data_IF_847379993364
#
_entry.id   IF_847379993364
#
_cell.length_a   1.000
_cell.length_b   1.000
_cell.length_c   1.000
_cell.angle_alpha   90.00
_cell.angle_beta   90.00
_cell.angle_gamma   90.00
#
_symmetry.space_group_name_H-M   'P 1'
#
loop_
_entity.id
_entity.type
_entity.pdbx_description
1 polymer ?
#
# COMPACT_ATOMS: atom_id res chain seq x y z
N UNK A 1 14.45 -9.37 -10.91
CA UNK A 1 13.39 -10.01 -9.80
C UNK A 1 13.32 -10.57 -8.71
N UNK A 2 13.68 -9.68 -7.94
CA UNK A 2 14.01 -9.75 -6.39
C UNK A 2 12.56 -10.26 -5.76
N UNK A 3 11.29 -9.68 -5.76
CA UNK A 3 10.48 -8.52 -5.30
C UNK A 3 9.24 -9.37 -4.46
N UNK A 4 9.95 -10.70 -4.20
CA UNK A 4 9.07 -11.53 -3.45
C UNK A 4 8.39 -11.18 -2.16
N UNK A 5 7.10 -11.44 -1.99
CA UNK A 5 6.12 -11.66 -0.62
C UNK A 5 6.19 -10.70 -0.03
N UNK A 6 6.03 -9.29 -0.46
CA UNK A 6 4.60 -8.34 0.79
C UNK A 6 3.78 -8.98 0.49
N UNK A 7 3.05 -9.71 1.75
CA UNK A 7 1.77 -9.93 2.23
C UNK A 7 0.85 -8.62 2.35
N UNK A 8 -0.07 -8.80 1.60
CA UNK A 8 -1.08 -7.90 1.39
C UNK A 8 -1.56 -7.12 2.81
N UNK A 9 -1.34 -7.19 3.85
CA UNK A 9 -0.70 -5.85 4.56
C UNK A 9 1.01 -5.63 4.67
N UNK A 10 0.89 -3.78 4.41
CA UNK A 10 1.94 -3.21 3.97
C UNK A 10 2.20 -2.76 5.84
N UNK A 11 2.12 -3.43 6.38
CA UNK A 11 3.40 -3.29 7.81
C UNK A 11 3.82 -4.71 7.91
N UNK A 12 5.16 -5.23 8.74
CA UNK A 12 5.36 -6.35 8.50
C UNK A 12 4.77 -7.29 9.16
N UNK A 13 4.49 -8.31 8.63
CA UNK A 13 3.82 -9.41 9.68
C UNK A 13 5.10 -10.59 8.74
N UNK A 14 6.31 -10.47 9.58
CA UNK A 14 7.72 -11.38 9.51
C UNK A 14 7.31 -12.70 9.66
N UNK A 15 6.87 -13.44 9.23
CA UNK A 15 6.88 -14.96 8.87
C UNK A 15 6.47 -16.18 10.32
N UNK A 16 5.45 -15.11 11.04
CA UNK A 16 5.27 -15.99 12.52
C UNK A 16 3.79 -15.87 12.14
N UNK A 17 3.06 -17.12 12.01
CA UNK A 17 1.26 -17.26 12.56
C UNK A 17 1.37 -16.17 13.93
N UNK A 18 0.81 -14.78 13.77
CA UNK A 18 0.17 -14.10 15.08
C UNK A 18 -1.46 -14.85 15.07
N UNK A 19 -1.95 -15.42 16.46
CA UNK A 19 -2.95 -15.88 16.13
C UNK A 19 -4.28 -14.82 16.06
N UNK A 20 -3.55 -13.37 15.95
CA UNK A 20 -4.41 -12.42 15.43
C UNK A 20 -4.05 -11.81 14.47
N UNK A 21 -4.12 -11.95 13.05
CA UNK A 21 -2.96 -10.84 11.79
C UNK A 21 -3.92 -9.10 11.50
N UNK A 22 -3.78 -8.55 11.77
CA UNK A 22 -3.95 -7.33 11.16
C UNK A 22 -4.34 -7.00 9.31
N UNK A 23 -5.59 -6.58 9.62
CA UNK A 23 -6.16 -6.36 8.01
C UNK A 23 -6.10 -4.97 7.89
N UNK A 24 -6.84 -4.25 8.42
CA UNK A 24 -6.80 -3.00 8.88
C UNK A 24 -6.01 -1.92 8.88
N UNK A 25 -4.65 -1.76 8.37
CA UNK A 25 -3.77 -0.70 8.59
C UNK A 25 -4.33 0.95 8.58
N UNK A 26 -4.13 1.67 9.57
CA UNK A 26 -4.81 3.27 9.67
C UNK A 26 -3.70 3.73 9.08
N UNK A 27 -3.74 4.52 7.76
CA UNK A 27 -2.33 5.17 6.99
C UNK A 27 -1.96 6.29 7.24
N UNK A 28 -1.18 6.26 8.44
CA UNK A 28 -0.54 7.53 9.09
C UNK A 28 0.36 8.11 8.22
N UNK A 29 0.29 8.93 7.78
CA UNK A 29 1.68 9.91 7.08
C UNK A 29 2.47 10.20 8.24
N UNK A 30 3.77 10.69 8.09
CA UNK A 30 4.57 11.59 8.52
C UNK A 30 5.36 12.53 7.89
N UNK A 31 4.88 13.66 8.36
CA UNK A 31 4.60 14.96 7.95
C UNK A 31 6.04 15.59 7.22
N UNK A 32 6.92 15.02 8.00
CA UNK A 32 8.50 15.52 7.69
C UNK A 32 9.23 15.03 6.44
N UNK A 33 8.19 13.59 5.50
CA UNK A 33 8.85 12.80 4.47
C UNK A 33 7.80 12.82 3.47
N UNK A 34 6.72 13.81 3.67
CA UNK A 34 5.52 14.05 2.74
C UNK A 34 6.07 14.75 1.85
N UNK A 35 5.96 14.66 0.19
CA UNK A 35 6.08 15.60 -0.27
C UNK A 35 4.85 16.07 -0.65
N UNK A 36 3.56 15.49 -0.44
CA UNK A 36 2.24 15.92 -0.33
C UNK A 36 1.71 17.55 0.14
N UNK A 37 0.99 18.34 -0.52
CA UNK A 37 0.89 19.57 -0.44
C UNK A 37 -0.13 19.10 0.91
N UNK A 38 -0.09 20.55 2.34
CA UNK A 38 -1.10 19.98 3.62
C UNK A 38 -2.77 20.11 2.98
N UNK A 39 -3.66 18.98 3.44
CA UNK A 39 -4.62 18.97 2.95
C UNK A 39 -5.25 20.41 3.50
N UNK A 40 -6.25 21.05 2.38
CA UNK A 40 -6.64 21.90 2.47
C UNK A 40 -8.58 21.93 2.17
N UNK A 41 -9.18 20.28 2.61
CA UNK A 41 -10.62 20.30 3.05
C UNK A 41 -10.39 19.03 3.97
N UNK A 42 -11.81 19.00 4.27
CA UNK A 42 -12.08 18.01 5.07
C UNK A 42 -11.35 18.18 6.44
N UNK A 43 -11.11 17.08 7.24
CA UNK A 43 -10.34 16.79 8.64
C UNK A 43 -9.00 16.03 8.83
N UNK A 44 -8.44 16.87 9.49
CA UNK A 44 -6.63 16.01 9.76
C UNK A 44 -7.16 15.72 11.39
N UNK A 45 -6.56 14.02 11.05
CA UNK A 45 -6.53 13.66 12.63
C UNK A 45 -4.54 13.32 12.84
N UNK A 46 -4.63 14.41 14.13
CA UNK A 46 -2.74 14.01 14.23
C UNK A 46 -2.71 13.08 15.55
N UNK A 47 -1.96 12.56 15.23
CA UNK A 47 -1.04 11.77 16.73
C UNK A 47 -0.23 11.83 16.81
N UNK A 48 0.42 12.58 18.02
CA UNK A 48 1.46 12.98 18.43
C UNK A 48 1.89 11.48 19.60
N UNK A 49 2.78 10.85 19.34
CA UNK A 49 3.40 9.71 19.94
C UNK A 49 4.23 9.70 20.96
N UNK A 50 4.27 9.03 21.92
CA UNK A 50 5.06 9.72 23.08
C UNK A 50 6.42 9.03 22.53
N UNK A 51 6.72 8.20 22.07
CA UNK A 51 7.81 7.78 21.32
C UNK A 51 7.86 6.40 19.99
N UNK A 52 9.16 5.85 19.30
CA UNK A 52 8.59 4.99 18.57
C UNK A 52 8.21 3.85 18.91
N UNK A 53 8.87 3.34 20.45
CA UNK A 53 8.10 2.32 21.12
C UNK A 53 6.83 2.34 21.20
N UNK A 54 6.19 3.40 22.13
CA UNK A 54 4.71 3.47 21.71
C UNK A 54 3.83 2.99 20.81
N UNK A 55 4.11 3.92 19.52
CA UNK A 55 3.99 3.68 18.61
C UNK A 55 3.71 2.65 17.79
N UNK A 56 4.60 1.65 18.12
CA UNK A 56 4.77 0.13 17.09
C UNK A 56 3.79 -0.73 18.03
N UNK A 57 3.73 -0.50 19.17
CA UNK A 57 2.57 -1.27 20.45
C UNK A 57 1.18 -0.18 20.23
N UNK A 58 0.85 0.34 19.45
CA UNK A 58 -0.64 1.20 20.16
C UNK A 58 -1.31 0.73 19.19
N UNK A 59 -2.42 0.94 19.83
CA UNK A 59 -3.68 0.29 18.73
C UNK A 59 -4.14 1.15 17.83
N UNK A 60 -3.57 2.04 17.62
CA UNK A 60 -3.74 3.33 16.75
C UNK A 60 -3.23 2.75 15.27
N UNK A 61 -2.60 2.03 15.17
CA UNK A 61 -2.47 1.63 13.41
C UNK A 61 -3.06 0.51 13.19
N UNK A 62 -4.27 0.11 13.89
CA UNK A 62 -5.29 -0.92 13.72
C UNK A 62 -6.52 -0.65 13.86
N UNK A 63 -7.42 0.04 12.96
CA UNK A 63 -8.61 0.25 12.83
C UNK A 63 -9.43 0.29 11.58
N UNK A 64 -10.61 -0.34 11.73
CA UNK A 64 -11.31 -0.15 10.49
C UNK A 64 -11.86 1.16 10.24
N UNK A 65 -12.68 1.90 10.98
CA UNK A 65 -13.06 2.88 10.98
C UNK A 65 -11.92 4.30 10.72
N UNK A 66 -11.24 4.71 11.18
CA UNK A 66 -9.71 5.45 10.74
C UNK A 66 -9.49 4.85 9.49
N UNK A 67 -9.06 3.58 8.98
CA UNK A 67 -8.70 3.40 7.76
C UNK A 67 -9.82 3.65 6.27
N UNK A 68 -11.34 3.67 6.60
CA UNK A 68 -12.50 3.74 6.05
C UNK A 68 -12.31 5.61 6.11
N UNK A 69 -12.27 6.36 7.08
CA UNK A 69 -12.49 7.66 7.64
C UNK A 69 -11.00 8.29 6.30
N UNK A 70 -9.80 8.11 6.50
CA UNK A 70 -9.00 8.24 5.36
C UNK A 70 -9.54 8.07 4.05
N UNK A 71 -10.14 7.35 3.37
CA UNK A 71 -11.06 7.56 2.29
C UNK A 71 -12.06 8.57 2.57
N UNK A 72 -12.63 9.30 3.45
CA UNK A 72 -13.53 10.35 3.05
C UNK A 72 -13.20 12.13 3.61
N UNK A 73 -11.88 11.99 3.33
CA UNK A 73 -10.60 13.19 3.30
C UNK A 73 -10.49 13.70 5.07
N UNK A 74 -10.50 12.04 5.79
CA UNK A 74 -9.92 12.85 6.95
C UNK A 74 -8.41 11.84 6.70
N UNK A 75 -7.32 13.21 6.86
CA UNK A 75 -5.83 13.09 6.67
C UNK A 75 -5.37 12.36 8.05
N UNK A 76 -4.82 11.59 7.95
CA UNK A 76 -4.17 10.57 9.43
C UNK A 76 -2.52 11.08 9.13
N UNK A 77 -2.30 12.08 10.25
CA UNK A 77 -0.95 12.21 10.49
C UNK A 77 -0.38 11.81 11.79
N UNK A 78 0.58 11.56 11.66
CA UNK A 78 1.75 11.35 12.67
C UNK A 78 2.40 12.93 12.62
N UNK A 79 2.61 13.10 13.84
CA UNK A 79 2.91 14.44 14.46
C UNK A 79 3.42 14.29 15.20
N UNK A 80 4.89 15.75 15.34
CA UNK A 80 5.40 15.66 16.58
C UNK A 80 5.39 17.36 16.89
N UNK A 81 6.33 17.83 17.81
CA UNK A 81 6.69 18.94 18.43
C UNK A 81 6.87 20.06 17.34
N UNK A 82 7.49 19.56 16.24
CA UNK A 82 7.99 20.28 15.07
C UNK A 82 7.19 20.63 13.82
N UNK A 83 5.95 19.73 14.64
CA UNK A 83 4.38 20.19 13.48
C UNK A 83 3.95 21.46 13.47
N UNK A 84 3.62 21.76 12.43
CA UNK A 84 3.23 23.51 12.36
C UNK A 84 1.65 23.44 13.35
N UNK A 85 1.47 24.51 14.18
CA UNK A 85 0.92 24.76 15.64
C UNK A 85 1.05 23.54 16.32
N UNK A 86 1.81 23.09 16.71
CA UNK A 86 2.04 21.78 17.83
C UNK A 86 1.03 22.33 19.14
N UNK A 87 2.32 23.32 19.76
CA UNK A 87 1.80 23.82 20.60
C UNK A 87 0.47 24.24 21.00
N UNK A 88 -0.72 24.96 20.00
CA UNK A 88 -1.79 24.86 19.72
C UNK A 88 -2.22 23.47 19.67
N UNK A 89 -2.20 22.49 19.13
CA UNK A 89 -2.68 21.20 18.88
C UNK A 89 -2.70 20.48 20.48
N UNK A 90 -1.02 20.44 20.93
CA UNK A 90 -1.14 19.61 22.12
C UNK A 90 -1.76 19.91 23.38
N UNK A 91 -1.01 21.24 23.49
CA UNK A 91 -2.00 22.57 24.36
C UNK A 91 -0.78 21.74 26.23
N UNK A 92 -1.10 21.98 27.15
CA UNK A 92 -0.46 21.44 28.27
C UNK A 92 -0.82 19.81 28.27
N UNK A 93 -1.22 19.09 27.22
CA UNK A 93 -1.47 17.51 26.87
C UNK A 93 -0.18 16.94 26.94
N UNK A 94 0.28 15.65 28.02
CA UNK A 94 0.83 14.87 28.21
C UNK A 94 0.93 13.80 26.93
N UNK A 95 2.04 13.76 26.15
CA UNK A 95 1.78 12.37 25.47
C UNK A 95 1.96 11.13 25.57
N UNK A 96 1.37 9.91 25.11
CA UNK A 96 0.44 10.51 23.83
C UNK A 96 -1.17 11.15 23.70
N UNK A 97 -0.93 11.82 22.21
CA UNK A 97 -2.16 12.50 22.10
C UNK A 97 -2.80 12.46 20.76
N UNK A 98 -4.39 12.29 20.56
CA UNK A 98 -5.14 12.70 18.89
C UNK A 98 -5.60 13.51 19.23
N UNK A 99 -5.53 14.56 17.96
CA UNK A 99 -6.15 15.68 18.21
C UNK A 99 -6.73 15.95 16.54
N UNK A 100 -8.08 16.21 16.84
CA UNK A 100 -9.18 16.09 15.36
C UNK A 100 -9.13 17.69 15.37
N UNK A 101 -8.21 17.95 13.93
CA UNK A 101 -8.36 19.58 13.81
C UNK A 101 -8.86 19.90 11.87
N UNK A 102 -9.56 21.03 12.00
CA UNK A 102 -9.56 21.79 10.37
C UNK A 102 -7.91 21.87 10.19
N UNK A 103 -8.04 21.98 8.48
CA UNK A 103 -7.06 22.33 7.73
C UNK A 103 -5.94 23.45 8.53
N UNK A 104 -6.86 24.41 8.88
CA UNK A 104 -6.60 25.78 9.51
C UNK A 104 -5.77 25.80 10.90
N UNK A 105 -5.73 24.34 11.18
CA UNK A 105 -4.86 23.56 12.80
C UNK A 105 -6.33 24.35 13.33
N UNK A 106 -7.12 24.75 13.19
CA UNK A 106 -8.55 24.73 14.51
C UNK A 106 -8.76 23.00 14.81
N UNK A 107 -8.24 22.90 16.45
CA UNK A 107 -8.85 22.02 16.88
C UNK A 107 -10.53 21.57 17.11
N UNK A 108 -11.19 20.72 16.98
CA UNK A 108 -12.43 20.38 16.74
C UNK A 108 -12.47 18.65 17.83
N UNK A 109 -11.46 18.05 18.21
CA UNK A 109 -11.92 17.10 18.91
C UNK A 109 -10.29 16.72 19.55
N UNK A 110 -9.90 15.99 20.74
CA UNK A 110 -9.11 16.00 21.14
C UNK A 110 -9.34 14.83 22.22
N UNK A 111 -8.32 13.65 22.36
CA UNK A 111 -8.01 12.60 23.16
C UNK A 111 -6.74 12.56 23.82
N UNK A 112 -6.79 12.60 25.40
CA UNK A 112 -5.42 12.43 26.10
C UNK A 112 -5.44 11.22 26.82
N UNK A 113 -3.88 10.81 26.26
CA UNK A 113 -3.83 9.24 27.16
C UNK A 113 -4.35 9.01 28.42
N UNK A 114 -3.94 7.86 28.97
CA UNK A 114 -4.38 7.47 30.12
C UNK A 114 -3.27 6.46 30.58
N UNK A 115 -2.69 6.80 31.29
CA UNK A 115 -1.40 6.03 31.75
C UNK A 115 -0.15 5.93 30.56
N UNK A 116 -0.35 6.91 29.68
CA UNK A 116 0.81 6.62 28.73
C UNK A 116 0.12 5.38 27.38
N UNK A 117 -1.44 5.78 27.25
CA UNK A 117 -2.10 5.14 26.17
C UNK A 117 -3.05 5.42 25.13
N UNK A 118 -3.00 5.88 24.18
CA UNK A 118 -4.43 5.77 23.54
C UNK A 118 -5.13 4.70 23.63
N UNK A 119 -6.46 4.92 23.78
CA UNK A 119 -7.46 3.78 22.84
C UNK A 119 -8.03 3.86 21.72
N UNK A 120 -7.69 3.36 20.79
CA UNK A 120 -8.69 3.83 19.75
C UNK A 120 -9.58 4.07 19.39
N UNK A 121 -10.61 3.40 19.99
CA UNK A 121 -11.76 3.70 20.22
C UNK A 121 -12.54 5.04 21.00
N UNK A 122 -11.92 5.86 22.01
CA UNK A 122 -12.06 6.99 22.42
C UNK A 122 -11.61 8.03 20.73
N UNK A 123 -10.23 7.68 20.01
CA UNK A 123 -10.34 8.51 18.78
C UNK A 123 -11.10 8.30 17.55
N UNK A 124 -11.67 6.94 17.50
CA UNK A 124 -12.92 6.80 16.58
C UNK A 124 -13.76 7.23 16.69
N UNK A 125 -14.12 7.34 18.41
CA UNK A 125 -15.26 8.34 19.28
C UNK A 125 -15.48 9.44 18.40
N UNK A 126 -14.48 10.36 18.41
CA UNK A 126 -14.18 11.88 18.58
C UNK A 126 -14.31 12.17 17.10
N UNK A 127 -14.02 11.29 16.06
CA UNK A 127 -13.61 11.25 14.45
C UNK A 127 -15.35 11.04 14.02
N UNK A 128 -16.09 9.91 14.68
CA UNK A 128 -17.52 9.81 14.60
C UNK A 128 -18.30 10.97 14.83
N UNK A 129 -17.81 11.28 16.27
CA UNK A 129 -19.16 12.17 16.49
C UNK A 129 -18.72 13.47 15.63
N UNK A 130 -17.35 14.07 15.31
CA UNK A 130 -17.57 15.25 14.19
C UNK A 130 -18.06 14.90 12.89
N UNK A 131 -18.18 13.86 12.26
CA UNK A 131 -18.36 13.69 10.93
C UNK A 131 -20.01 13.36 10.86
N UNK A 132 -20.42 12.93 12.02
CA UNK A 132 -21.84 13.14 12.40
C UNK A 132 -22.20 14.13 12.50
N UNK A 133 -21.99 15.25 12.98
CA UNK A 133 -22.32 16.41 13.44
C UNK A 133 -22.15 17.04 11.84
N UNK A 134 -21.11 16.96 10.68
CA UNK A 134 -21.25 17.57 9.57
C UNK A 134 -22.35 17.01 8.50
N UNK A 135 -22.59 15.42 8.85
CA UNK A 135 -23.71 15.09 8.04
C UNK A 135 -24.95 15.85 8.33
N UNK A 136 -25.36 15.97 9.98
CA UNK A 136 -26.22 16.26 10.87
C UNK A 136 -26.64 18.00 9.65
N UNK A 137 -25.60 18.77 9.49
CA UNK A 137 -25.61 19.69 9.23
C UNK A 137 -25.35 19.95 8.04
N UNK A 138 -25.29 19.09 6.43
CA UNK A 138 -25.53 18.71 5.48
C UNK A 138 -26.87 18.20 4.91
N UNK A 139 -27.20 17.33 5.91
CA UNK A 139 -28.99 17.11 5.91
C UNK A 139 -29.86 18.04 5.75
N UNK A 140 -29.49 19.13 7.11
CA UNK A 140 -30.49 20.49 6.74
C UNK A 140 -30.13 21.59 5.91
N UNK A 141 -28.95 21.88 5.29
CA UNK A 141 -28.52 22.27 4.42
C UNK A 141 -29.02 21.87 3.16
N UNK A 142 -29.29 20.56 2.61
CA UNK A 142 -30.39 20.07 1.49
C UNK A 142 -31.54 20.15 2.05
N UNK A 143 -32.54 19.97 3.04
CA UNK A 143 -33.45 20.13 3.23
C UNK A 143 -34.34 21.78 3.39
N UNK A 144 -32.85 22.64 3.69
CA UNK A 144 -32.95 23.99 3.67
C UNK A 144 -32.98 24.59 2.19
N UNK A 145 -31.86 24.09 1.12
CA UNK A 145 -32.14 24.46 0.01
C UNK A 145 -33.18 24.09 -0.51
N UNK A 146 -33.78 22.90 -0.23
CA UNK A 146 -35.27 22.46 -1.55
C UNK A 146 -36.04 23.21 -1.16
N UNK A 147 -36.26 23.81 0.33
CA UNK A 147 -37.76 24.22 0.66
C UNK A 147 -37.63 25.98 0.25
N UNK A 148 -36.36 26.35 0.11
CA UNK A 148 -35.77 27.89 -0.56
C UNK A 148 -36.03 27.61 -1.70
N UNK A 149 -35.64 26.78 -2.62
CA UNK A 149 -36.34 26.55 -4.04
C UNK A 149 -37.46 26.34 -4.28
N UNK A 150 -37.97 25.37 -3.82
CA UNK A 150 -40.12 25.26 -3.76
C UNK A 150 -40.38 26.34 -3.79
N UNK A 151 -40.16 27.52 -2.90
CA UNK A 151 -40.14 29.16 -2.36
C UNK A 151 -40.19 30.10 -3.30
N UNK A 152 -39.07 29.99 -4.80
CA UNK A 152 -38.44 30.55 -5.60
C UNK A 152 -37.48 31.51 -5.16
N UNK A 153 -37.09 31.03 -3.99
CA UNK A 153 -35.55 31.79 -3.56
C UNK A 153 -34.67 31.03 -3.95
N UNK A 154 -34.05 31.42 -5.80
CA UNK A 154 -33.29 30.45 -6.22
C UNK A 154 -31.87 30.41 -5.99
N UNK A 155 -31.69 31.97 -5.67
CA UNK A 155 -30.01 32.66 -5.00
C UNK A 155 -29.76 31.94 -3.59
N UNK A 156 -30.68 31.66 -2.57
CA UNK A 156 -30.61 31.08 -1.07
C UNK A 156 -30.22 29.53 -1.71
N UNK A 157 -30.75 29.00 -2.32
CA UNK A 157 -31.04 27.56 -2.80
C UNK A 157 -29.67 26.86 -3.73
N UNK A 158 -29.16 27.99 -4.31
CA UNK A 158 -28.08 27.48 -4.82
C UNK A 158 -26.93 27.37 -3.84
N UNK A 159 -26.62 28.71 -3.01
CA UNK A 159 -25.22 28.64 -2.35
C UNK A 159 -25.59 27.49 -1.11
N UNK A 160 -26.86 27.16 -0.86
CA UNK A 160 -26.95 26.46 0.52
C UNK A 160 -26.64 24.86 -0.11
N UNK A 161 -27.22 24.24 -1.82
CA UNK A 161 -26.40 23.23 -2.38
C UNK A 161 -24.88 22.92 -2.76
N UNK A 162 -24.26 24.17 -3.18
CA UNK A 162 -22.95 24.73 -3.72
C UNK A 162 -22.23 23.67 -1.92
N UNK A 163 -22.75 24.53 -0.69
CA UNK A 163 -21.80 24.39 0.65
C UNK A 163 -21.98 22.40 0.70
N UNK A 164 -23.36 21.94 0.14
CA UNK A 164 -23.51 20.58 0.22
C UNK A 164 -22.46 20.03 -0.61
N UNK A 165 -22.47 20.11 -2.18
CA UNK A 165 -21.62 19.40 -3.07
C UNK A 165 -20.14 19.95 -2.81
N UNK A 166 -19.31 21.23 -2.06
CA UNK A 166 -18.15 21.27 -2.09
C UNK A 166 -17.71 20.02 -0.41
N UNK A 167 -18.78 19.52 0.20
CA UNK A 167 -18.74 18.21 0.97
C UNK A 167 -18.45 16.75 0.28
N UNK A 168 -18.14 16.62 -0.91
CA UNK A 168 -17.83 15.39 -2.00
C UNK A 168 -17.04 14.69 -1.32
N UNK A 169 -15.88 14.86 -0.80
CA UNK A 169 -15.22 14.05 -0.47
C UNK A 169 -15.87 12.98 0.78
N UNK A 170 -16.57 14.06 1.73
CA UNK A 170 -16.84 12.89 3.16
C UNK A 170 -18.40 12.58 2.61
N UNK A 171 -19.14 13.25 1.81
CA UNK A 171 -20.21 13.00 1.54
C UNK A 171 -20.89 12.69 0.30
N UNK A 172 -19.93 11.98 -0.75
CA UNK A 172 -20.06 11.41 -2.45
C UNK A 172 -21.46 11.84 -2.63
N UNK A 173 -22.40 11.22 -1.95
CA UNK A 173 -23.84 10.67 -2.32
C UNK A 173 -24.54 12.16 -1.97
N UNK A 174 -24.65 12.86 -1.25
CA UNK A 174 -25.52 14.16 -0.39
C UNK A 174 -24.97 15.06 -1.85
N UNK A 175 -23.63 14.82 -1.83
CA UNK A 175 -22.75 16.14 -2.79
C UNK A 175 -23.48 15.82 -4.01
N UNK A 176 -23.54 14.65 -5.10
CA UNK A 176 -24.04 14.19 -6.38
C UNK A 176 -25.93 14.95 -5.95
N UNK A 177 -26.30 14.73 -5.12
CA UNK A 177 -28.00 15.11 -4.97
C UNK A 177 -27.95 16.34 -5.03
N UNK A 178 -27.32 17.39 -4.25
CA UNK A 178 -27.05 18.45 -4.37
C UNK A 178 -26.63 19.27 -5.75
N UNK A 179 -25.58 18.31 -6.92
CA UNK A 179 -24.99 18.77 -8.08
C UNK A 179 -25.98 18.67 -9.05
N UNK A 180 -27.15 17.53 -8.98
CA UNK A 180 -28.05 17.30 -9.60
C UNK A 180 -29.17 18.94 -9.50
N UNK A 181 -29.39 18.84 -7.79
CA UNK A 181 -30.21 20.18 -8.01
C UNK A 181 -29.53 21.04 -8.61
N UNK A 182 -28.21 21.62 -8.21
CA UNK A 182 -27.83 22.63 -8.68
C UNK A 182 -28.19 22.79 -10.51
N UNK A 183 -28.21 21.52 -10.76
CA UNK A 183 -28.16 21.50 -12.31
C UNK A 183 -29.90 21.77 -13.12
N UNK A 184 -30.85 21.26 -12.32
CA UNK A 184 -32.06 22.13 -12.48
C UNK A 184 -32.27 23.54 -12.10
N UNK A 185 -31.18 23.90 -11.28
CA UNK A 185 -31.12 25.80 -10.90
C UNK A 185 -30.29 26.47 -12.17
N UNK A 186 -29.78 25.58 -13.03
CA UNK A 186 -29.28 25.99 -13.90
C UNK A 186 -27.82 26.08 -14.66
N UNK A 187 -27.15 25.21 -13.21
CA UNK A 187 -25.44 25.15 -13.21
C UNK A 187 -25.02 24.00 -13.91
N UNK A 188 -23.85 23.45 -14.04
CA UNK A 188 -23.53 22.39 -15.07
C UNK A 188 -22.89 21.29 -14.47
N UNK A 189 -23.45 20.57 -14.85
CA UNK A 189 -22.71 18.92 -14.87
C UNK A 189 -21.81 18.31 -13.53
N UNK A 190 -22.02 16.95 -12.64
CA UNK A 190 -20.82 16.10 -12.73
C UNK A 190 -21.48 14.91 -13.10
N UNK A 191 -20.90 13.73 -13.61
CA UNK A 191 -20.78 12.54 -13.61
C UNK A 191 -21.07 11.59 -12.84
N UNK A 192 -21.82 9.81 -12.96
CA UNK A 192 -21.72 8.70 -12.20
C UNK A 192 -20.97 8.47 -11.29
N UNK A 193 -21.18 8.72 -10.56
CA UNK A 193 -19.99 7.71 -9.21
C UNK A 193 -21.44 6.77 -8.78
N UNK A 194 -20.16 5.54 -8.51
CA UNK A 194 -20.90 4.40 -7.80
C UNK A 194 -21.20 4.26 -6.60
N UNK A 195 -22.17 4.12 -6.20
CA UNK A 195 -23.16 3.85 -4.84
C UNK A 195 -22.62 2.98 -3.66
N UNK A 196 -21.76 3.54 -2.89
CA UNK A 196 -22.31 3.18 -1.33
C UNK A 196 -21.41 4.30 -0.59
N UNK A 197 -22.16 4.41 0.65
CA UNK A 197 -21.45 5.34 1.94
C UNK A 197 -20.85 4.08 2.69
N UNK A 198 -19.83 3.98 2.78
CA UNK A 198 -19.23 2.93 4.37
C UNK A 198 -19.87 2.48 5.46
N UNK A 199 -20.16 1.17 5.57
CA UNK A 199 -20.90 0.63 6.61
C UNK A 199 -19.97 0.80 7.68
N UNK A 200 -20.15 1.82 8.54
CA UNK A 200 -19.55 1.92 10.05
C UNK A 200 -20.62 0.77 11.59
N UNK A 201 -21.40 0.45 11.10
CA UNK A 201 -22.15 0.25 12.31
C UNK A 201 -20.96 -0.80 12.93
N UNK A 202 -21.56 -1.29 14.03
CA UNK A 202 -20.38 -2.11 15.24
C UNK A 202 -20.04 -3.54 14.88
N UNK A 203 -21.88 -3.74 14.96
CA UNK A 203 -21.76 -5.65 14.74
C UNK A 203 -21.09 -6.01 12.96
N UNK A 204 -21.76 -5.07 11.76
CA UNK A 204 -21.13 -5.65 10.89
C UNK A 204 -20.12 -4.91 10.58
N UNK A 205 -19.44 -4.10 10.94
CA UNK A 205 -17.85 -3.86 11.07
C UNK A 205 -16.76 -4.48 11.85
N UNK A 206 -17.57 -5.27 12.45
CA UNK A 206 -16.84 -6.33 13.25
C UNK A 206 -16.89 -7.65 12.70
N UNK A 207 -18.20 -7.91 11.99
CA UNK A 207 -18.23 -9.49 10.96
C UNK A 207 -17.11 -9.17 9.99
N UNK A 208 -16.99 -7.41 9.26
CA UNK A 208 -16.05 -7.68 8.26
C UNK A 208 -14.97 -7.49 8.30
N UNK A 209 -14.30 -7.05 9.34
CA UNK A 209 -13.13 -7.64 10.17
C UNK A 209 -12.61 -8.87 10.31
N UNK A 210 -13.74 -10.06 11.49
CA UNK A 210 -13.52 -11.18 11.58
C UNK A 210 -13.31 -11.58 9.67
N UNK A 211 -14.32 -11.66 9.01
CA UNK A 211 -13.66 -12.48 7.72
C UNK A 211 -12.85 -12.30 6.92
N UNK A 212 -12.48 -10.87 6.85
CA UNK A 212 -11.39 -10.30 6.67
C UNK A 212 -9.59 -11.28 7.18
N UNK A 213 -9.67 -10.83 8.34
CA UNK A 213 -8.87 -12.04 9.19
C UNK A 213 -8.85 -13.78 8.92
N UNK A 214 -9.96 -14.12 8.54
CA UNK A 214 -10.05 -15.51 8.09
C UNK A 214 -9.67 -15.14 6.29
N UNK A 215 -9.72 -14.70 6.28
CA UNK A 215 -9.29 -14.20 4.36
C UNK A 215 -7.37 -14.61 4.62
N UNK A 216 -7.12 -13.65 5.56
CA UNK A 216 -5.30 -13.36 5.87
C UNK A 216 -5.14 -14.87 5.98
N UNK A 217 -5.59 -15.19 7.71
CA UNK A 217 -5.42 -16.38 7.95
C UNK A 217 -4.82 -17.53 6.85
N UNK A 218 -6.24 -17.84 5.79
CA UNK A 218 -6.14 -18.64 4.76
C UNK A 218 -4.86 -18.66 3.72
N UNK A 219 -4.82 -16.95 3.55
CA UNK A 219 -3.60 -16.97 2.74
C UNK A 219 -2.42 -16.98 3.12
N UNK A 220 -2.32 -16.74 4.42
CA UNK A 220 -0.95 -17.23 5.01
C UNK A 220 -0.70 -18.75 5.08
N UNK A 221 -1.88 -19.60 5.36
CA UNK A 221 -1.84 -21.08 5.10
C UNK A 221 -2.00 -21.61 3.69
N UNK A 222 -1.78 -20.66 2.85
CA UNK A 222 -1.96 -20.99 1.06
C UNK A 222 -3.02 -22.05 0.77
N UNK A 223 -4.25 -21.37 1.18
CA UNK A 223 -5.41 -22.00 0.75
C UNK A 223 -5.80 -20.90 0.26
N UNK A 224 -5.71 -20.53 -1.22
CA UNK A 224 -5.45 -19.33 -1.53
C UNK A 224 -7.32 -19.20 -2.67
N UNK A 225 -7.79 -20.22 -2.75
CA UNK A 225 -9.43 -19.95 -3.17
C UNK A 225 -10.14 -19.76 -2.14
N UNK A 226 -9.38 -20.05 -0.96
CA UNK A 226 -10.46 -19.65 0.66
C UNK A 226 -10.35 -18.37 0.58
N UNK A 227 -8.87 -17.96 0.59
CA UNK A 227 -8.98 -16.54 0.54
C UNK A 227 -9.36 -15.55 0.18
N UNK A 228 -9.21 -15.80 -1.34
CA UNK A 228 -10.09 -15.22 -2.32
C UNK A 228 -11.44 -15.35 -2.07
N UNK A 229 -12.28 -16.62 -1.68
CA UNK A 229 -13.66 -16.36 -1.54
C UNK A 229 -14.26 -15.65 -0.02
N UNK A 230 -12.99 -15.42 0.69
CA UNK A 230 -13.52 -14.38 1.76
C UNK A 230 -12.97 -13.26 1.78
N UNK A 231 -12.59 -12.37 1.41
CA UNK A 231 -12.12 -11.42 0.56
C UNK A 231 -13.04 -11.03 -0.08
N UNK A 232 -13.64 -11.36 -1.36
CA UNK A 232 -15.26 -11.02 -2.20
C UNK A 232 -16.34 -11.73 -1.03
N UNK A 233 -16.31 -12.25 -0.13
CA UNK A 233 -17.45 -12.39 0.90
C UNK A 233 -17.32 -10.39 1.53
N UNK A 234 -15.91 -10.34 2.16
CA UNK A 234 -16.01 -9.02 3.02
C UNK A 234 -15.87 -8.00 1.91
N UNK A 235 -15.76 -7.61 0.82
CA UNK A 235 -16.23 -6.76 -0.54
C UNK A 235 -17.47 -6.59 -0.85
N UNK A 236 -17.99 -7.90 -0.93
CA UNK A 236 -19.90 -7.50 -1.28
C UNK A 236 -20.07 -7.38 0.51
N UNK A 237 -19.87 -7.60 1.60
CA UNK A 237 -20.39 -6.87 2.75
C UNK A 237 -20.63 -5.67 2.60
N UNK A 238 -19.41 -4.67 1.90
CA UNK A 238 -18.97 -3.40 2.30
C UNK A 238 -18.43 -3.29 0.98
N UNK A 239 -19.34 -2.50 -0.18
CA UNK A 239 -18.63 -2.38 -1.41
C UNK A 239 -18.02 -0.96 -1.78
N UNK A 240 -17.94 -0.08 -0.57
CA UNK A 240 -17.51 1.26 -0.08
C UNK A 240 -15.40 1.04 0.55
N UNK A 241 -15.55 0.12 0.97
CA UNK A 241 -14.21 -0.38 1.72
C UNK A 241 -13.12 -0.82 0.75
N UNK A 242 -12.46 -0.71 0.43
CA UNK A 242 -11.01 -0.62 -0.40
C UNK A 242 -10.19 -1.87 -0.18
N UNK A 243 -10.47 -1.88 1.30
CA UNK A 243 -9.19 -2.98 2.03
C UNK A 243 -9.60 -4.26 1.49
N UNK A 244 -10.66 -4.87 1.30
CA UNK A 244 -10.91 -5.87 0.88
C UNK A 244 -10.79 -6.28 -0.75
N UNK A 245 -10.84 -5.32 -1.47
CA UNK A 245 -10.33 -4.94 -2.98
C UNK A 245 -8.62 -4.96 -3.21
N UNK A 246 -8.11 -4.75 -1.93
CA UNK A 246 -6.82 -4.34 -2.12
C UNK A 246 -6.42 -6.11 -1.99
N UNK A 247 -6.95 -6.58 -0.81
CA UNK A 247 -6.18 -7.91 -0.99
C UNK A 247 -6.35 -9.04 -1.97
N UNK A 248 -7.73 -8.98 -2.77
CA UNK A 248 -7.90 -9.53 -3.80
C UNK A 248 -6.91 -9.00 -5.28
N UNK A 249 -6.56 -8.00 -5.13
CA UNK A 249 -5.84 -7.45 -6.57
C UNK A 249 -4.34 -8.13 -6.16
N UNK A 250 -3.81 -7.77 -4.46
CA UNK A 250 -2.74 -8.51 -4.26
C UNK A 250 -2.76 -10.13 -4.36
N UNK A 251 -3.84 -10.11 -3.83
CA UNK A 251 -3.73 -12.08 -3.86
C UNK A 251 -3.86 -12.73 -5.72
N UNK A 252 -4.85 -12.42 -6.57
CA UNK A 252 -4.94 -12.13 -7.91
C UNK A 252 -3.66 -12.17 -8.46
N UNK A 253 -2.33 -11.19 -8.31
CA UNK A 253 -1.27 -10.55 -8.94
C UNK A 253 -0.29 -12.04 -8.14
N UNK A 254 0.25 -12.00 -7.56
CA UNK A 254 1.39 -13.17 -6.23
C UNK A 254 0.83 -14.22 -6.78
N UNK A 255 -0.33 -14.56 -5.93
CA UNK A 255 -0.48 -15.88 -5.47
C UNK A 255 -1.04 -16.46 -6.94
N UNK A 256 -2.30 -15.95 -6.99
CA UNK A 256 -3.27 -17.06 -8.14
C UNK A 256 -2.37 -17.06 -9.72
N UNK A 257 -1.79 -15.73 -9.61
CA UNK A 257 -1.42 -15.33 -11.08
C UNK A 257 -2.25 -15.02 -12.51
N UNK A 258 -3.42 -14.54 -11.69
CA UNK A 258 -4.61 -14.11 -12.27
C UNK A 258 -4.72 -12.53 -12.52
N UNK A 259 -3.77 -12.05 -13.51
CA UNK A 259 -3.15 -10.83 -13.84
C UNK A 259 -4.27 -9.66 -14.08
N UNK A 260 -5.03 -10.09 -15.25
CA UNK A 260 -6.33 -9.38 -15.68
C UNK A 260 -7.33 -8.95 -14.40
N UNK A 261 -7.81 -9.98 -13.64
CA UNK A 261 -8.48 -9.58 -12.55
C UNK A 261 -7.78 -9.10 -11.19
N UNK A 262 -6.20 -8.79 -11.29
CA UNK A 262 -5.77 -7.79 -10.50
C UNK A 262 -5.43 -6.38 -11.12
N UNK A 263 -5.26 -6.45 -12.29
CA UNK A 263 -6.04 -4.98 -13.06
C UNK A 263 -7.15 -4.44 -12.64
N UNK A 264 -8.32 -5.26 -12.62
CA UNK A 264 -9.66 -4.82 -12.90
C UNK A 264 -9.38 -4.30 -11.20
N UNK A 265 -9.50 -5.04 -10.23
CA UNK A 265 -9.30 -4.78 -8.57
C UNK A 265 -8.79 -3.74 -8.64
N UNK A 266 -7.22 -3.56 -8.83
CA UNK A 266 -6.26 -1.97 -8.79
C UNK A 266 -7.02 -0.84 -9.65
N UNK A 267 -7.52 -0.86 -10.51
CA UNK A 267 -8.08 0.06 -11.40
C UNK A 267 -9.85 0.22 -10.56
N UNK A 268 -10.36 -0.32 -9.57
CA UNK A 268 -11.30 -0.08 -9.11
C UNK A 268 -11.00 0.48 -8.29
N UNK A 269 -10.04 0.53 -7.33
CA UNK A 269 -9.48 1.18 -6.00
C UNK A 269 -9.15 2.18 -6.57
N UNK A 270 -8.30 2.93 -7.56
CA UNK A 270 -8.18 3.99 -8.50
C UNK A 270 -9.13 4.64 -8.57
N UNK A 271 -10.80 4.10 -9.05
CA UNK A 271 -11.91 5.28 -9.47
C UNK A 271 -13.10 4.94 -8.48
N UNK A 272 -12.30 4.89 -7.08
CA UNK A 272 -13.28 4.58 -5.98
C UNK A 272 -12.91 5.41 -4.86
N UNK A 273 -13.45 6.34 -3.80
CA UNK A 273 -12.64 6.75 -2.70
C UNK A 273 -11.87 5.71 -1.81
N UNK A 274 -10.72 5.97 -1.99
CA UNK A 274 -9.80 4.76 -1.16
C UNK A 274 -8.76 5.26 -0.24
N UNK A 275 -8.48 5.08 0.82
CA UNK A 275 -7.33 5.07 1.64
C UNK A 275 -5.95 5.74 0.74
N UNK A 276 -4.95 6.21 1.19
CA UNK A 276 -3.74 6.29 0.46
C UNK A 276 -2.79 4.98 0.49
N UNK A 277 -2.84 4.66 1.68
CA UNK A 277 -2.40 2.58 1.69
C UNK A 277 -2.83 1.89 0.16
N UNK A 278 -4.32 2.05 0.13
CA UNK A 278 -4.90 1.30 -0.64
C UNK A 278 -4.88 1.97 -2.14
N UNK A 279 -4.49 3.38 -2.69
CA UNK A 279 -4.26 3.39 -3.77
C UNK A 279 -2.87 3.56 -4.09
N UNK A 280 -1.82 3.72 -2.90
CA UNK A 280 -0.51 3.48 -2.96
C UNK A 280 -0.07 2.11 -3.40
N UNK A 281 -0.58 0.87 -3.02
CA UNK A 281 -1.00 -0.82 -3.28
C UNK A 281 -1.16 -1.07 -4.72
N UNK A 282 -2.54 -0.37 -5.25
CA UNK A 282 -2.66 -0.43 -6.45
C UNK A 282 -2.01 -0.17 -7.27
N UNK A 283 -1.33 1.49 -7.30
CA UNK A 283 -0.57 1.44 -8.48
C UNK A 283 0.85 0.71 -8.19
N UNK A 284 1.23 0.01 -7.31
CA UNK A 284 2.42 -0.30 -7.18
C UNK A 284 2.22 -1.82 -7.99
N UNK A 285 0.89 -2.54 -7.36
CA UNK A 285 0.78 -3.43 -8.59
C UNK A 285 0.75 -3.27 -9.76
N UNK A 286 0.05 -2.20 -10.79
CA UNK A 286 -0.42 -2.03 -11.76
C UNK A 286 1.44 -1.90 -12.05
N UNK A 287 2.18 -1.07 -11.67
CA UNK A 287 3.68 -1.00 -12.10
C UNK A 287 4.28 -2.18 -12.41
N UNK A 288 4.21 -3.04 -11.22
CA UNK A 288 4.49 -4.12 -11.49
C UNK A 288 4.51 -5.31 -12.94
N UNK A 289 2.72 -5.06 -13.24
CA UNK A 289 2.36 -6.09 -14.10
C UNK A 289 3.21 -5.12 -15.33
N UNK A 290 3.10 -4.46 -15.29
CA UNK A 290 3.25 -2.99 -16.31
C UNK A 290 5.08 -3.55 -16.54
N UNK A 291 5.67 -3.62 -15.93
CA UNK A 291 7.10 -4.10 -15.70
C UNK A 291 7.25 -5.55 -16.66
N UNK A 292 6.15 -6.76 -15.74
CA UNK A 292 6.47 -7.82 -16.49
C UNK A 292 6.22 -8.01 -18.00
N UNK A 293 5.15 -6.67 -18.35
CA UNK A 293 4.83 -6.43 -19.90
C UNK A 293 5.43 -5.85 -20.80
N UNK A 294 7.13 -5.32 -19.99
CA UNK A 294 8.36 -4.70 -20.93
C UNK A 294 7.60 -3.40 -20.84
N UNK A 295 7.17 -2.71 -20.30
CA UNK A 295 6.80 -1.00 -20.46
C UNK A 295 7.53 -0.50 -18.99
N UNK A 296 8.67 -1.25 -18.82
CA UNK A 296 10.02 -0.85 -18.01
C UNK A 296 9.85 0.67 -17.15
N UNK A 297 9.76 2.07 -18.44
CA UNK A 297 9.43 3.40 -17.61
C UNK A 297 8.30 3.15 -17.13
N UNK A 298 7.28 3.08 -17.55
CA UNK A 298 5.84 3.29 -17.61
C UNK A 298 6.14 2.71 -16.11
N UNK A 299 6.25 1.67 -15.65
CA UNK A 299 5.90 0.97 -14.68
C UNK A 299 6.92 1.21 -13.35
N UNK A 300 8.15 1.70 -13.63
CA UNK A 300 8.71 2.36 -12.80
C UNK A 300 7.65 3.91 -12.54
N UNK A 301 7.17 4.71 -13.19
CA UNK A 301 6.76 5.90 -12.83
C UNK A 301 5.37 5.73 -12.21
N UNK A 302 4.66 4.35 -12.04
CA UNK A 302 3.29 4.07 -11.35
C UNK A 302 4.25 3.65 -10.26
N UNK A 303 5.60 3.07 -9.75
CA UNK A 303 6.12 2.73 -8.60
C UNK A 303 6.26 3.77 -7.68
N UNK A 304 6.94 4.78 -8.56
CA UNK A 304 7.44 6.45 -7.97
C UNK A 304 6.03 6.75 -7.12
N UNK A 305 4.89 6.74 -8.45
CA UNK A 305 3.85 7.63 -8.07
C UNK A 305 3.15 6.93 -6.56
N UNK A 306 3.18 5.33 -6.47
CA UNK A 306 2.79 4.84 -5.56
C UNK A 306 3.60 5.01 -3.88
N UNK A 307 4.75 5.42 -3.86
CA UNK A 307 5.59 6.07 -2.96
C UNK A 307 5.59 7.44 -2.80
N UNK A 308 4.86 8.08 -3.81
CA UNK A 308 4.63 9.68 -3.01
C UNK A 308 3.45 9.69 -2.54
N UNK A 309 2.39 8.93 -2.81
CA UNK A 309 1.09 8.91 -2.33
C UNK A 309 1.37 7.90 -0.70
N UNK A 310 1.75 7.17 -0.66
CA UNK A 310 1.94 6.52 0.77
C UNK A 310 3.62 5.67 0.43
N UNK A 311 4.14 5.47 1.49
CA UNK A 311 5.73 5.20 1.54
C UNK A 311 5.35 3.68 1.74
N UNK A 312 6.01 2.54 0.59
CA UNK A 312 5.94 1.62 0.61
C UNK A 312 7.13 0.35 0.75
N UNK A 313 7.51 -0.16 1.61
CA UNK A 313 8.89 -0.89 1.75
C UNK A 313 9.05 -1.34 0.19
N UNK A 314 8.00 -2.58 -0.10
CA UNK A 314 7.81 -3.74 -1.47
C UNK A 314 8.04 -2.58 -2.59
N UNK A 315 7.39 -1.54 -2.62
CA UNK A 315 7.89 -0.68 -3.69
C UNK A 315 8.99 -0.18 -3.75
N UNK A 316 9.67 0.66 -2.56
CA UNK A 316 11.11 1.09 -2.47
C UNK A 316 12.10 0.16 -3.03
N UNK A 317 11.86 -1.24 -2.44
CA UNK A 317 12.31 -2.47 -3.25
C UNK A 317 12.44 -2.75 -4.46
N UNK A 318 11.37 -3.14 -4.84
CA UNK A 318 10.80 -2.59 -6.70
C UNK A 318 11.50 -1.48 -7.45
N UNK A 319 11.50 -0.62 -6.59
CA UNK A 319 12.53 0.57 -7.71
C UNK A 319 14.00 0.47 -7.70
N UNK A 320 14.28 -0.21 -6.53
CA UNK A 320 15.57 -0.45 -5.77
C UNK A 320 16.27 -1.62 -7.27
N UNK A 321 15.60 -2.70 -7.33
CA UNK A 321 15.56 -3.66 -8.54
C UNK A 321 15.89 -2.66 -9.62
N UNK A 322 14.75 -1.78 -10.63
CA UNK A 322 14.76 -1.36 -11.01
C UNK A 322 16.02 -0.81 -11.41
N UNK A 323 16.52 0.30 -10.48
CA UNK A 323 17.78 0.86 -11.11
C UNK A 323 19.03 0.51 -10.89
N UNK A 324 19.53 -1.00 -10.56
CA UNK A 324 20.04 -1.78 -10.18
C UNK A 324 20.30 -2.68 -11.86
N UNK A 325 19.10 -2.86 -12.50
CA UNK A 325 19.38 -3.27 -13.72
C UNK A 325 19.54 -2.43 -14.67
N UNK A 326 19.37 -1.05 -14.45
CA UNK A 326 20.14 0.65 -15.13
C UNK A 326 21.42 0.79 -15.03
N UNK A 327 21.67 -0.14 -14.21
CA UNK A 327 23.50 -0.38 -13.50
C UNK A 327 23.72 1.15 -12.24
N UNK A 328 22.60 2.14 -12.37
CA UNK A 328 22.31 3.18 -11.52
C UNK A 328 22.99 2.55 -9.76
N UNK A 329 23.47 1.69 -9.72
CA UNK A 329 23.70 1.31 -8.12
C UNK A 329 23.58 2.38 -7.16
N UNK A 330 23.86 3.28 -7.00
CA UNK A 330 23.63 4.47 -5.96
C UNK A 330 22.20 4.70 -5.97
N UNK A 331 21.31 4.79 -6.54
CA UNK A 331 19.74 4.66 -7.18
C UNK A 331 19.32 3.85 -6.23
N UNK A 332 20.23 2.79 -6.79
CA UNK A 332 19.31 1.43 -5.74
C UNK A 332 19.51 1.04 -4.91
N UNK A 333 20.98 1.54 -4.32
CA UNK A 333 21.31 1.63 -2.66
C UNK A 333 20.32 2.53 -1.77
N UNK A 334 20.09 4.11 -2.62
CA UNK A 334 19.18 4.99 -1.63
C UNK A 334 17.67 4.40 -1.50
N UNK A 335 17.50 3.94 -2.70
CA UNK A 335 15.41 3.07 -2.28
C UNK A 335 15.59 2.00 -1.39
N UNK A 336 17.01 1.03 -1.33
CA UNK A 336 16.68 0.10 -0.76
C UNK A 336 16.71 0.95 0.63
N UNK A 337 17.81 1.42 1.10
CA UNK A 337 18.09 2.48 2.58
C UNK A 337 16.46 2.86 2.75
N UNK A 338 15.83 3.16 1.99
CA UNK A 338 14.54 3.89 2.21
C UNK A 338 13.31 2.78 2.92
N UNK A 339 13.48 1.61 2.03
CA UNK A 339 12.94 0.21 2.59
C UNK A 339 13.33 -0.22 3.56
N UNK A 340 14.88 -0.21 4.28
CA UNK A 340 15.13 -0.30 5.58
C UNK A 340 15.04 0.24 6.38
N UNK A 341 15.13 2.07 5.81
CA UNK A 341 13.91 2.51 7.44
C UNK A 341 12.56 2.48 7.69
N UNK A 342 11.82 2.35 6.12
CA UNK A 342 10.43 1.86 6.98
C UNK A 342 10.33 1.13 7.86
N UNK A 343 11.01 -0.55 8.01
CA UNK A 343 10.83 -1.46 8.54
C UNK A 343 11.98 -2.27 8.81
N UNK A 344 13.05 -1.98 9.87
CA UNK A 344 14.72 -1.98 10.42
C UNK A 344 14.56 -3.42 10.80
N UNK A 345 13.64 -4.08 11.41
CA UNK A 345 13.19 -5.04 11.91
C UNK A 345 12.55 -6.30 11.16
N UNK A 346 12.36 -6.19 9.41
CA UNK A 346 11.68 -6.89 9.00
C UNK A 346 12.60 -7.91 8.40
N UNK A 347 13.50 -8.68 8.54
CA UNK A 347 14.15 -10.37 8.00
C UNK A 347 14.55 -9.87 6.36
N UNK A 348 13.26 -9.69 5.65
CA UNK A 348 13.17 -9.22 4.31
C UNK A 348 13.82 -8.70 3.64
N UNK A 349 13.51 -6.90 4.29
CA UNK A 349 14.42 -5.69 4.64
C UNK A 349 15.90 -6.44 4.07
N UNK A 350 16.40 -7.34 5.53
CA UNK A 350 18.15 -7.27 5.88
C UNK A 350 18.24 -8.06 4.56
N UNK A 351 17.84 -9.22 3.89
CA UNK A 351 18.02 -10.20 2.92
C UNK A 351 18.28 -9.03 1.92
N UNK A 352 17.06 -8.34 1.28
CA UNK A 352 16.87 -7.80 0.08
C UNK A 352 18.07 -6.53 0.15
N UNK A 353 18.74 -5.78 1.21
CA UNK A 353 19.89 -5.25 1.06
C UNK A 353 20.88 -6.12 1.06
N UNK A 354 20.87 -6.97 1.24
CA UNK A 354 22.37 -8.04 1.55
C UNK A 354 22.58 -8.03 -0.39
N UNK A 355 21.43 -8.25 -0.81
CA UNK A 355 21.57 -8.73 -2.74
C UNK A 355 22.62 -7.72 -3.52
N UNK A 356 22.13 -6.19 -2.64
CA UNK A 356 22.64 -5.19 -3.50
C UNK A 356 24.22 -4.63 -2.53
N UNK A 357 24.44 -5.23 -1.12
CA UNK A 357 25.90 -5.56 -0.70
C UNK A 357 26.24 -6.27 -1.95
N UNK A 358 26.13 -7.62 -1.91
CA UNK A 358 27.16 -8.52 -2.34
C UNK A 358 27.19 -7.84 -4.01
N UNK A 359 26.54 -7.27 -4.67
CA UNK A 359 27.20 -6.51 -6.57
C UNK A 359 27.61 -5.36 -5.68
N UNK A 360 27.67 -4.36 -4.96
CA UNK A 360 28.73 -3.70 -4.54
C UNK A 360 30.05 -3.99 -4.41
N UNK A 361 30.71 -6.12 -4.01
CA UNK A 361 31.73 -5.84 -3.46
C UNK A 361 31.79 -6.37 -2.11
N UNK A 362 30.82 -6.45 -1.18
CA UNK A 362 30.49 -6.83 0.17
C UNK A 362 30.32 -8.26 0.53
N UNK A 363 30.87 -8.73 -0.49
CA UNK A 363 30.34 -10.11 -0.49
C UNK A 363 30.30 -11.28 0.89
N UNK A 364 31.28 -11.03 1.94
CA UNK A 364 31.19 -11.55 3.15
C UNK A 364 29.89 -11.27 3.95
N UNK A 365 30.22 -10.08 3.90
CA UNK A 365 28.64 -9.15 4.90
C UNK A 365 27.49 -9.87 4.32
N UNK A 366 27.63 -10.20 3.33
CA UNK A 366 26.12 -10.18 2.25
C UNK A 366 25.85 -12.12 2.37
N UNK A 367 26.91 -12.87 2.41
CA UNK A 367 26.35 -14.11 2.81
C UNK A 367 26.34 -14.47 4.07
N UNK A 368 27.01 -13.35 5.07
CA UNK A 368 26.63 -13.79 6.68
C UNK A 368 25.17 -13.68 7.05
N UNK A 369 24.66 -12.68 5.85
CA UNK A 369 23.41 -12.10 6.12
C UNK A 369 22.36 -13.65 5.55
N UNK A 370 22.53 -13.95 4.42
CA UNK A 370 22.04 -14.78 3.84
C UNK A 370 22.46 -16.01 4.56
N UNK A 371 23.29 -16.66 5.03
CA UNK A 371 23.18 -17.78 6.23
C UNK A 371 22.42 -17.49 7.22
N UNK A 372 22.20 -16.19 7.94
CA UNK A 372 21.35 -16.27 9.58
C UNK A 372 19.57 -16.77 8.71
N UNK A 373 19.43 -16.25 7.22
CA UNK A 373 18.68 -15.89 7.45
C UNK A 373 17.60 -17.10 5.95
N UNK A 374 18.55 -18.32 5.76
CA UNK A 374 18.40 -19.35 5.04
C UNK A 374 16.70 -19.91 5.19
N UNK A 375 15.60 -20.01 6.23
CA UNK A 375 15.21 -20.14 6.85
C UNK A 375 13.46 -19.74 6.09
N UNK A 376 14.23 -18.34 5.44
CA UNK A 376 12.99 -17.61 5.20
C UNK A 376 12.46 -17.37 3.76
N UNK A 377 11.66 -18.49 3.53
CA UNK A 377 11.19 -19.09 2.55
C UNK A 377 10.73 -18.29 1.49
N UNK A 378 9.89 -16.74 2.23
CA UNK A 378 9.89 -15.54 0.91
C UNK A 378 10.69 -15.08 0.47
N UNK A 379 12.08 -15.19 0.93
CA UNK A 379 13.08 -14.81 0.52
C UNK A 379 14.11 -15.52 -0.49
N UNK A 380 13.86 -16.66 -0.51
CA UNK A 380 14.22 -17.90 -1.24
C UNK A 380 15.25 -17.21 -2.93
N UNK A 381 14.39 -16.43 -3.34
CA UNK A 381 15.07 -15.94 -4.91
C UNK A 381 16.33 -15.40 -4.20
N UNK A 382 15.87 -13.89 -3.46
CA UNK A 382 16.70 -12.81 -2.79
C UNK A 382 18.18 -13.57 -2.31
N UNK A 383 18.14 -14.86 -1.55
CA UNK A 383 19.18 -15.85 -1.10
C UNK A 383 19.88 -16.22 -2.04
N UNK A 384 19.27 -16.97 -3.08
CA UNK A 384 20.03 -17.36 -4.44
C UNK A 384 20.60 -16.61 -4.87
N UNK A 385 19.94 -15.28 -5.34
CA UNK A 385 20.50 -14.33 -6.00
C UNK A 385 22.05 -13.77 -4.70
N UNK A 386 22.45 -13.82 -3.76
CA UNK A 386 23.48 -13.59 -2.78
C UNK A 386 24.52 -15.15 -2.94
N UNK A 387 23.75 -16.20 -2.90
CA UNK A 387 24.06 -17.70 -2.94
C UNK A 387 25.37 -17.51 -4.68
N UNK A 388 24.88 -16.82 -5.67
CA UNK A 388 25.02 -16.53 -6.87
C UNK A 388 26.40 -16.01 -7.25
N UNK A 389 26.26 -14.42 -6.57
CA UNK A 389 27.27 -13.33 -6.68
C UNK A 389 28.16 -13.66 -5.55
N UNK A 390 28.07 -14.46 -4.50
CA UNK A 390 29.40 -15.13 -3.43
C UNK A 390 30.03 -16.48 -4.11
N UNK A 391 29.66 -16.45 -5.75
CA UNK A 391 30.16 -17.73 -5.88
C UNK A 391 29.42 -19.37 -5.62
N UNK A 392 28.56 -19.29 -4.76
CA UNK A 392 27.76 -20.75 -3.87
C UNK A 392 26.75 -21.10 -5.42
N UNK A 393 27.16 -21.70 -6.23
CA UNK A 393 26.22 -21.67 -7.46
C UNK A 393 25.23 -22.72 -6.95
N UNK A 394 26.40 -24.32 -6.10
CA UNK A 394 25.18 -25.26 -5.98
C UNK A 394 23.97 -24.73 -4.72
N UNK A 395 24.59 -23.71 -4.14
CA UNK A 395 23.05 -23.16 -2.94
C UNK A 395 22.36 -22.37 -3.82
N UNK A 396 22.75 -21.23 -4.49
CA UNK A 396 22.38 -20.94 -6.14
C UNK A 396 20.80 -21.60 -5.93
N UNK A 397 21.42 -22.73 -6.85
CA UNK A 397 20.49 -23.55 -7.73
C UNK A 397 19.15 -24.01 -6.69
N UNK A 398 19.46 -24.22 -5.55
CA UNK A 398 19.13 -25.34 -4.34
C UNK A 398 18.02 -24.47 -4.46
N UNK A 399 18.31 -23.05 -4.01
CA UNK A 399 17.59 -21.86 -3.24
C UNK A 399 16.32 -21.22 -4.84
N UNK A 400 16.71 -21.42 -5.94
CA UNK A 400 16.08 -21.15 -6.79
C UNK A 400 14.95 -21.93 -7.13
N UNK A 401 15.55 -23.52 -6.82
CA UNK A 401 14.52 -24.30 -6.91
C UNK A 401 13.54 -24.45 -5.87
N UNK A 402 13.81 -23.83 -4.55
CA UNK A 402 13.17 -23.78 -3.52
C UNK A 402 11.44 -22.55 -3.73
N UNK A 403 12.81 -21.52 -4.30
CA UNK A 403 11.21 -20.13 -5.12
C UNK A 403 10.68 -20.97 -5.49
N UNK A 404 11.07 -21.21 -7.29
CA UNK A 404 10.33 -21.86 -8.12
C UNK A 404 9.21 -22.86 -7.83
N UNK A 405 9.36 -23.88 -7.13
CA UNK A 405 8.53 -25.14 -7.08
C UNK A 405 7.79 -25.34 -5.64
N UNK A 406 8.46 -24.53 -4.47
CA UNK A 406 8.23 -25.07 -2.98
C UNK A 406 7.52 -23.72 -2.71
N UNK A 407 8.22 -22.02 -3.13
CA UNK A 407 7.24 -21.36 -2.31
C UNK A 407 6.40 -20.80 -3.73
N UNK A 408 6.59 -20.60 -5.30
CA UNK A 408 5.57 -20.34 -5.86
C UNK A 408 4.66 -21.47 -6.75
N UNK A 409 3.63 -21.45 -6.12
CA UNK A 409 2.38 -22.75 -6.48
C UNK A 409 2.41 -22.69 -7.93
N UNK A 410 2.02 -21.49 -8.24
CA UNK A 410 0.84 -21.61 -10.04
C UNK A 410 1.83 -21.51 -10.69
N UNK A 411 1.58 -22.22 -11.72
CA UNK A 411 2.37 -22.34 -13.24
C UNK A 411 2.35 -20.59 -13.86
N UNK A 412 1.78 -20.31 -13.97
CA UNK A 412 1.04 -18.55 -14.38
C UNK A 412 2.16 -17.26 -13.46
N UNK A 413 2.42 -17.76 -12.28
CA UNK A 413 3.36 -17.00 -11.65
C UNK A 413 4.82 -17.18 -11.56
N UNK A 414 5.28 -18.23 -11.71
CA UNK A 414 6.40 -19.22 -12.10
C UNK A 414 6.78 -19.48 -13.77
N UNK A 415 6.64 -18.99 -14.09
CA UNK A 415 6.85 -19.25 -15.65
C UNK A 415 7.78 -17.41 -15.83
N UNK A 416 6.81 -16.38 -15.29
CA UNK A 416 7.26 -14.85 -15.18
C UNK A 416 8.49 -14.75 -13.85
N UNK A 417 8.49 -15.60 -13.05
CA UNK A 417 9.68 -14.87 -12.23
C UNK A 417 10.76 -15.93 -12.64
N UNK A 418 10.59 -17.43 -13.62
CA UNK A 418 11.60 -17.72 -13.99
C UNK A 418 12.34 -16.78 -15.18
N UNK A 419 11.63 -16.30 -15.90
CA UNK A 419 11.75 -15.15 -17.17
C UNK A 419 13.11 -14.26 -16.66
N UNK A 420 12.26 -13.95 -15.39
CA UNK A 420 12.90 -12.70 -14.48
C UNK A 420 14.38 -13.10 -14.42
N UNK A 421 14.43 -14.38 -13.51
CA UNK A 421 15.43 -14.59 -13.09
C UNK A 421 16.71 -14.72 -14.25
N UNK A 422 16.41 -15.10 -15.61
CA UNK A 422 17.04 -15.34 -17.05
C UNK A 422 18.01 -14.02 -17.38
N UNK A 423 16.76 -12.92 -16.83
CA UNK A 423 17.19 -11.89 -17.35
C UNK A 423 18.29 -10.88 -16.58
N UNK A 424 17.97 -11.68 -15.40
CA UNK A 424 18.54 -11.10 -13.39
C UNK A 424 19.92 -10.70 -13.88
N UNK A 425 20.98 -9.91 -13.46
CA UNK A 425 22.35 -9.50 -13.77
C UNK A 425 23.07 -10.18 -12.24
N UNK A 426 22.05 -10.80 -11.15
CA UNK A 426 22.31 -11.08 -10.38
C UNK A 426 22.46 -12.44 -10.47
N UNK A 427 22.37 -13.28 -11.23
CA UNK A 427 22.72 -14.70 -11.82
C UNK A 427 23.75 -14.79 -13.20
N UNK A 428 24.49 -13.91 -13.50
CA UNK A 428 25.32 -13.82 -14.46
C UNK A 428 25.91 -14.80 -14.40
N UNK A 429 26.38 -15.54 -13.21
CA UNK A 429 27.72 -16.36 -13.10
C UNK A 429 26.92 -17.57 -13.39
N UNK A 430 25.44 -17.89 -13.27
CA UNK A 430 24.81 -19.17 -13.63
C UNK A 430 23.82 -19.28 -14.81
N UNK A 431 24.03 -18.33 -15.80
CA UNK A 431 22.86 -18.03 -16.50
C UNK A 431 23.21 -18.77 -17.49
N UNK A 432 23.89 -19.24 -18.13
CA UNK A 432 24.88 -20.40 -18.83
C UNK A 432 24.90 -22.01 -18.23
N UNK A 433 24.54 -22.04 -17.10
CA UNK A 433 24.73 -23.22 -16.88
C UNK A 433 23.45 -24.27 -16.90
N UNK A 434 23.71 -25.31 -17.15
CA UNK A 434 22.61 -26.27 -17.79
C UNK A 434 21.42 -26.71 -17.20
N UNK A 435 21.99 -26.76 -15.46
CA UNK A 435 20.98 -26.75 -14.44
C UNK A 435 19.92 -25.53 -14.09
N UNK A 436 21.04 -24.55 -14.39
CA UNK A 436 20.06 -23.06 -14.25
C UNK A 436 18.74 -23.35 -15.54
N UNK A 437 19.41 -23.40 -16.81
CA UNK A 437 18.73 -23.60 -17.59
C UNK A 437 17.32 -24.53 -17.47
N UNK A 438 17.30 -25.89 -17.28
CA UNK A 438 16.69 -26.80 -17.12
C UNK A 438 15.45 -26.42 -16.01
N UNK A 439 16.14 -25.83 -14.96
CA UNK A 439 15.20 -25.11 -13.40
C UNK A 439 14.64 -24.26 -14.38
N UNK A 440 14.96 -23.36 -14.89
CA UNK A 440 13.91 -21.93 -15.61
C UNK A 440 13.30 -22.55 -16.58
N UNK A 441 13.17 -23.41 -16.98
CA UNK A 441 12.87 -24.20 -18.95
C UNK A 441 11.44 -23.97 -19.10
N UNK A 442 10.74 -23.31 -18.45
CA UNK A 442 9.05 -22.90 -18.29
C UNK A 442 8.92 -21.25 -18.67
N UNK A 443 9.95 -20.65 -18.38
CA UNK A 443 10.08 -19.28 -18.66
C UNK A 443 9.31 -18.40 -19.92
N UNK A 444 8.07 -17.65 -19.63
CA UNK A 444 7.66 -17.40 -20.18
C UNK A 444 8.24 -16.66 -21.84
N UNK A 445 9.23 -16.74 -22.12
CA UNK A 445 9.96 -15.77 -22.94
C UNK A 445 9.67 -14.67 -23.44
N UNK A 446 9.02 -13.52 -22.46
CA UNK A 446 8.10 -12.24 -23.05
C UNK A 446 9.60 -11.01 -22.71
N UNK A 447 10.73 -11.35 -21.59
CA UNK A 447 11.04 -10.31 -21.17
C UNK A 447 12.39 -10.70 -22.80
N UNK A 448 13.02 -9.53 -22.89
CA UNK A 448 14.21 -9.66 -24.04
C UNK A 448 15.17 -10.13 -22.78
N UNK A 449 16.09 -11.34 -23.65
CA UNK A 449 17.22 -11.67 -23.12
C UNK A 449 18.56 -10.49 -22.97
N UNK A 450 18.29 -10.05 -21.56
CA UNK A 450 19.70 -8.76 -21.46
C UNK A 450 21.00 -9.55 -21.82
N UNK A 451 21.30 -8.75 -23.02
CA UNK A 451 23.04 -9.25 -23.43
C UNK A 451 23.78 -8.23 -22.31
N UNK A 452 24.39 -9.11 -21.67
CA UNK A 452 24.98 -8.28 -20.41
C UNK A 452 25.76 -6.72 -21.21
N UNK A 453 26.07 -5.40 -20.40
CA UNK A 453 26.97 -4.46 -20.69
C UNK A 453 28.56 -5.21 -21.38
N UNK A 454 28.80 -6.03 -20.96
CA UNK A 454 29.93 -6.76 -20.68
C UNK A 454 30.11 -7.91 -22.04
N UNK A 455 28.95 -8.14 -22.33
CA UNK A 455 28.63 -8.84 -23.54
C UNK A 455 28.52 -8.22 -24.66
N UNK A 456 28.06 -6.37 -24.63
CA UNK A 456 27.69 -5.63 -25.50
C UNK A 456 28.97 -4.75 -25.78
N UNK A 457 30.01 -5.89 -25.85
CA UNK A 457 31.38 -5.16 -27.08
C UNK A 457 31.12 -5.09 -28.20
N UNK A 458 31.48 -4.20 -29.30
CA UNK A 458 31.30 -4.53 -30.43
C UNK A 458 31.92 -5.42 -30.80
N UNK A 459 31.36 -5.94 -31.65
CA UNK A 459 32.48 -7.31 -32.63
C UNK A 459 33.46 -5.98 -33.28
N UNK A 460 34.50 -6.02 -33.33
CA UNK A 460 35.30 -5.52 -34.19
C UNK A 460 35.20 -6.40 -35.12
N UNK A 461 34.79 -5.70 -36.68
CA UNK A 461 34.84 -6.22 -37.35
C UNK A 461 36.20 -6.13 -38.12
N UNK A 462 37.06 -7.30 -38.12
CA UNK A 462 38.12 -7.53 -39.13
C UNK A 462 37.98 -6.88 -40.47
N UNK A 463 38.61 -5.85 -41.13
CA UNK A 463 38.64 -5.68 -42.56
C UNK A 463 39.31 -6.24 -43.67
#
# INVERSE_FOLDING_TARGET
GGGGGGTSGSGGNGGGSTKDPVVYHVPWKNLKTSKEAAPTEGLILYWFPASKDEMQKSTLRESRALSLYASQCVAMHLADVQTPNAETLIGGSKLPVAVLAKPDGTPVGKVENTAGKLKVADVEKIVTAEVKQREATIDSNLKDAKAKAAAGDSAEAVKLYQAVAAEKCMFSKKAKTAAAELKKLGAANVGEIVESSPVFEPKASAAIVKVMKRGLIAENKEQYELAEKLYSQARQMDPADPTPLRYLGELHRHHLGNWDKAILDFNEILNMPADPLSRAVALHGLGKITIHNGEFKKGLGLMEQSTEIYPLALAYRNIAVYWNSEGELAKGSEYTQKAFDLDPNDPYNHVFSAVFMAASGKKDEALKIALANVNLLPASYNLAAIFAQTGHRDKALAYLKRHFYQYERYHAVREKEMMEARVDAVFASIVQDKDFLELTKFADGKLPMVMSPRQAAPMKMEH
#
